data_IF_870182863033
#
_entry.id   IF_870182863033
#
_cell.length_a   1.000
_cell.length_b   1.000
_cell.length_c   1.000
_cell.angle_alpha   90.00
_cell.angle_beta   90.00
_cell.angle_gamma   90.00
#
_symmetry.space_group_name_H-M   'P 1'
#
loop_
_entity.id
_entity.type
_entity.pdbx_description
1 polymer ?
#
# COMPACT_ATOMS: atom_id res chain seq x y z
N UNK A 1 25.48 23.73 -11.00
CA UNK A 1 25.25 22.23 -11.65
C UNK A 1 23.86 22.12 -10.66
N UNK A 2 22.89 22.09 -11.68
CA UNK A 2 20.88 21.53 -11.50
C UNK A 2 21.54 20.47 -11.18
N UNK A 3 21.09 19.93 -10.09
CA UNK A 3 21.24 18.26 -9.60
C UNK A 3 19.38 17.85 -10.13
N UNK A 4 19.66 17.52 -11.40
CA UNK A 4 18.39 16.81 -11.79
C UNK A 4 17.84 15.78 -11.11
N UNK A 5 16.59 16.33 -10.08
CA UNK A 5 15.87 15.06 -9.18
C UNK A 5 15.50 13.84 -10.10
N UNK A 6 15.62 13.18 -9.69
CA UNK A 6 14.91 12.17 -10.45
C UNK A 6 14.05 11.76 -10.28
N UNK A 7 12.78 11.93 -10.50
CA UNK A 7 11.33 11.71 -10.17
C UNK A 7 11.13 10.92 -10.22
N UNK A 8 11.07 10.16 -9.19
CA UNK A 8 10.57 8.46 -8.64
C UNK A 8 9.37 9.00 -9.14
N UNK A 9 9.16 7.63 -10.49
CA UNK A 9 7.25 7.75 -10.73
C UNK A 9 6.88 7.16 -9.53
N UNK A 10 5.80 7.26 -8.92
CA UNK A 10 5.30 6.78 -7.97
C UNK A 10 4.00 5.66 -8.42
N UNK A 11 4.05 4.29 -8.11
CA UNK A 11 3.51 3.63 -8.36
C UNK A 11 1.54 4.14 -8.51
N UNK A 12 0.74 3.37 -8.96
CA UNK A 12 -0.71 3.55 -8.55
C UNK A 12 -1.43 4.00 -7.25
N UNK A 13 -0.54 2.63 -6.24
CA UNK A 13 -0.90 2.78 -4.94
C UNK A 13 -0.61 3.60 -4.22
N UNK A 14 1.07 4.36 -4.89
CA UNK A 14 1.35 5.44 -3.78
C UNK A 14 0.72 6.56 -4.15
N UNK A 15 0.21 6.83 -5.64
CA UNK A 15 -0.65 8.06 -6.20
C UNK A 15 -1.59 8.07 -5.24
N UNK A 16 -2.38 6.91 -5.11
CA UNK A 16 -3.96 6.76 -4.71
C UNK A 16 -3.61 7.23 -3.04
N UNK A 17 -2.37 6.91 -2.19
CA UNK A 17 -2.45 7.05 -0.57
C UNK A 17 -1.92 8.45 -0.72
N UNK A 18 -1.34 9.26 -1.70
CA UNK A 18 -1.12 10.93 -1.53
C UNK A 18 -2.29 11.25 -2.23
N UNK A 19 -2.97 11.06 -2.59
CA UNK A 19 -4.46 11.61 -2.72
C UNK A 19 -5.18 11.49 -1.60
N UNK A 20 -5.67 10.51 -1.23
CA UNK A 20 -6.04 10.08 -0.11
C UNK A 20 -5.60 10.88 1.23
N UNK A 21 -4.67 11.55 0.95
CA UNK A 21 -4.15 12.53 2.43
C UNK A 21 -3.65 11.64 3.58
N UNK A 22 -3.04 10.22 3.11
CA UNK A 22 -2.81 9.45 4.01
C UNK A 22 -1.18 9.21 4.45
N UNK A 23 -0.31 9.10 3.07
CA UNK A 23 1.16 10.16 2.81
C UNK A 23 1.20 11.38 2.30
N UNK A 24 2.27 12.17 2.51
CA UNK A 24 2.84 13.29 1.71
C UNK A 24 3.56 12.75 0.13
N UNK A 25 3.64 13.61 -0.74
CA UNK A 25 4.43 13.38 -2.09
C UNK A 25 5.92 13.44 -1.64
N UNK A 26 6.21 13.49 -0.42
CA UNK A 26 7.71 13.48 -0.27
C UNK A 26 7.96 12.02 0.55
N UNK A 27 6.89 11.90 1.37
CA UNK A 27 6.80 10.53 2.09
C UNK A 27 6.99 9.41 1.35
N UNK A 28 5.72 10.09 -0.05
CA UNK A 28 5.81 8.43 -0.82
C UNK A 28 7.04 8.25 -1.55
N UNK A 29 7.76 9.01 -2.11
CA UNK A 29 8.69 8.79 -2.76
C UNK A 29 10.16 8.52 -1.93
N UNK A 30 10.17 9.32 -0.71
CA UNK A 30 11.00 7.96 0.09
C UNK A 30 10.95 6.86 0.63
N UNK A 31 9.49 6.90 1.11
CA UNK A 31 9.03 5.21 0.61
C UNK A 31 9.27 4.30 -0.78
N UNK A 32 9.67 4.76 -1.55
CA UNK A 32 9.55 4.33 -2.72
C UNK A 32 11.04 3.98 -3.37
N UNK A 33 12.37 5.19 -2.62
CA UNK A 33 13.24 5.14 -2.74
C UNK A 33 13.70 3.71 -1.62
N UNK A 34 13.01 3.70 -0.65
CA UNK A 34 13.70 2.57 0.20
C UNK A 34 13.39 1.14 -0.11
N UNK A 35 11.90 1.24 -1.18
CA UNK A 35 11.50 -0.01 -1.43
C UNK A 35 12.20 -0.64 -2.78
N UNK A 36 12.70 0.14 -3.36
CA UNK A 36 13.33 0.07 -4.44
C UNK A 36 14.69 -0.40 -4.00
N UNK A 37 15.49 0.13 -3.10
CA UNK A 37 16.78 -0.29 -2.15
C UNK A 37 16.64 -1.54 -1.53
N UNK A 38 15.72 -1.67 -1.36
CA UNK A 38 15.95 -3.41 -0.12
C UNK A 38 14.79 -4.23 -1.22
N UNK A 39 14.88 -4.07 -2.24
CA UNK A 39 14.54 -4.78 -3.10
C UNK A 39 12.98 -5.43 -3.19
N UNK A 40 11.50 -4.67 -2.23
CA UNK A 40 10.69 -5.02 -1.90
C UNK A 40 9.51 -4.34 -2.71
N UNK A 41 8.57 -4.95 -2.61
CA UNK A 41 6.97 -4.12 -3.05
C UNK A 41 6.82 -2.49 -2.36
N UNK A 42 6.73 -1.56 -2.60
CA UNK A 42 6.50 -0.47 -2.18
C UNK A 42 5.41 -0.49 -0.73
N UNK A 43 4.33 -1.70 -1.36
CA UNK A 43 3.35 -1.56 -0.23
C UNK A 43 4.10 -2.42 1.26
N UNK A 44 4.96 -3.06 0.97
CA UNK A 44 5.50 -4.05 2.10
C UNK A 44 6.49 -2.45 2.49
N UNK A 45 7.42 -1.96 1.70
CA UNK A 45 8.15 -1.50 2.89
C UNK A 45 6.77 -0.14 3.45
N UNK A 46 5.63 0.13 2.83
CA UNK A 46 5.02 1.50 3.65
C UNK A 46 4.24 0.24 5.30
N UNK A 47 3.78 -0.70 4.85
CA UNK A 47 3.52 -1.44 6.11
C UNK A 47 4.24 -2.16 7.28
N UNK A 48 5.67 -2.06 6.90
CA UNK A 48 6.66 -2.32 7.70
C UNK A 48 7.24 -0.74 8.42
N UNK A 49 7.05 0.36 7.82
CA UNK A 49 7.14 1.78 8.58
C UNK A 49 6.04 1.74 9.63
N UNK A 50 4.98 1.37 9.74
CA UNK A 50 3.61 0.96 10.56
C UNK A 50 3.32 2.41 10.67
N UNK A 51 3.20 3.02 9.46
CA UNK A 51 2.61 4.76 9.59
C UNK A 51 1.16 4.29 9.23
N UNK A 52 0.79 3.52 8.26
CA UNK A 52 -0.31 3.09 7.86
C UNK A 52 -0.63 2.18 8.06
N UNK A 53 -1.52 1.46 8.84
CA UNK A 53 -2.20 0.11 9.06
C UNK A 53 -2.40 -0.65 7.62
N UNK A 54 -2.56 -1.97 7.96
CA UNK A 54 -2.71 -2.70 6.64
C UNK A 54 -4.38 -2.85 6.03
N UNK A 55 -4.87 -2.89 7.19
CA UNK A 55 -6.60 -2.00 6.76
C UNK A 55 -7.21 -1.28 6.33
N UNK A 56 -6.14 0.10 6.74
CA UNK A 56 -6.89 1.18 5.88
C UNK A 56 -6.14 1.43 4.99
N UNK A 57 -5.02 1.06 4.44
CA UNK A 57 -4.74 0.87 2.76
C UNK A 57 -5.79 -0.24 2.17
N UNK A 58 -6.33 -1.04 2.53
CA UNK A 58 -6.91 -2.15 2.13
C UNK A 58 -7.97 -1.11 1.49
N UNK A 59 -8.92 -0.68 3.38
CA UNK A 59 -10.09 0.34 3.04
C UNK A 59 -9.81 1.21 1.91
N UNK A 60 -9.09 1.83 1.47
CA UNK A 60 -8.98 2.99 0.89
C UNK A 60 -8.10 2.86 -0.61
N UNK A 61 -7.88 1.47 -1.11
CA UNK A 61 -7.61 0.75 -1.84
C UNK A 61 -9.14 0.37 -2.76
N UNK A 62 -10.03 -0.05 -1.82
CA UNK A 62 -10.92 -1.33 -2.32
C UNK A 62 -12.10 0.26 -2.64
N UNK A 63 -12.28 1.40 -2.00
CA UNK A 63 -13.02 2.34 -2.02
C UNK A 63 -12.25 3.53 -3.67
N UNK A 64 -11.28 3.79 -3.52
CA UNK A 64 -10.29 4.53 -4.69
C UNK A 64 -10.57 3.68 -6.04
N UNK A 65 -10.63 2.42 -5.98
CA UNK A 65 -10.35 1.42 -7.55
C UNK A 65 -11.46 0.46 -7.55
N UNK A 66 -12.63 0.87 -6.89
CA UNK A 66 -14.01 0.03 -7.09
C UNK A 66 -13.92 -1.22 -6.77
N UNK A 67 -12.87 -1.67 -5.95
CA UNK A 67 -13.29 -3.42 -5.31
C UNK A 67 -13.91 -3.39 -4.35
N UNK A 68 -14.37 -4.33 -3.59
CA UNK A 68 -15.14 -5.10 -2.53
C UNK A 68 -13.98 -4.97 -1.48
N UNK A 69 -14.25 -4.56 -0.12
CA UNK A 69 -13.52 -4.31 0.68
C UNK A 69 -13.95 -5.89 2.09
N UNK A 70 -13.11 -6.89 2.11
CA UNK A 70 -13.56 -7.98 2.78
C UNK A 70 -12.58 -7.90 3.76
N UNK A 71 -13.30 -7.94 5.13
CA UNK A 71 -12.64 -7.91 6.50
C UNK A 71 -12.23 -9.74 6.84
N UNK A 72 -11.20 -10.09 6.66
CA UNK A 72 -11.06 -11.90 7.08
C UNK A 72 -11.22 -12.03 8.34
N UNK A 73 -11.01 -11.12 9.37
CA UNK A 73 -10.88 -11.63 10.65
C UNK A 73 -12.84 -11.41 11.01
N UNK A 74 -13.48 -10.56 10.28
CA UNK A 74 -15.43 -10.64 10.63
C UNK A 74 -15.55 -12.42 10.24
N UNK A 75 -14.93 -13.29 9.18
CA UNK A 75 -15.25 -14.22 8.93
C UNK A 75 -14.98 -15.46 9.73
N UNK A 76 -16.17 -16.04 10.13
CA UNK A 76 -15.85 -17.02 10.99
C UNK A 76 -15.05 -18.58 9.91
N UNK A 77 -14.00 -18.78 10.32
CA UNK A 77 -13.34 -19.72 9.11
C UNK A 77 -13.51 -21.38 9.21
N UNK A 78 -15.02 -21.94 10.60
CA UNK A 78 -15.50 -22.37 10.44
C UNK A 78 -16.58 -23.22 9.30
N UNK A 79 -16.91 -22.19 8.79
CA UNK A 79 -17.61 -22.19 7.54
C UNK A 79 -17.01 -22.13 6.18
N UNK A 80 -15.26 -22.39 6.22
CA UNK A 80 -14.64 -22.63 4.83
C UNK A 80 -14.87 -24.06 4.88
N UNK A 81 -15.15 -24.53 3.30
CA UNK A 81 -14.95 -25.79 2.56
C UNK A 81 -14.02 -26.94 3.65
N UNK A 82 -13.61 -28.11 3.94
CA UNK A 82 -12.76 -28.59 4.29
C UNK A 82 -11.75 -28.62 3.08
N UNK A 83 -10.39 -28.28 3.55
CA UNK A 83 -9.38 -28.43 2.12
C UNK A 83 -9.61 -29.47 1.37
N UNK A 84 -9.78 -29.77 0.05
CA UNK A 84 -9.43 -30.75 -0.90
C UNK A 84 -8.62 -30.59 -0.87
N UNK A 85 -7.69 -31.75 -0.83
CA UNK A 85 -6.62 -31.47 -1.51
C UNK A 85 -6.36 -32.35 -2.93
#
# INVERSE_FOLDING_TARGET
MAANATTIKLSGLARMLVQEKLLSETEANLAQAQANTARVPFITQIIAGKRITAEKIAEVSSHAFGFPYFNLDAFNPDYLPAKSI
#
